data_IF_421011721378
#
_entry.id   IF_421011721378
#
_cell.length_a   1.000
_cell.length_b   1.000
_cell.length_c   1.000
_cell.angle_alpha   90.00
_cell.angle_beta   90.00
_cell.angle_gamma   90.00
#
_symmetry.space_group_name_H-M   'P 1'
#
loop_
_entity.id
_entity.type
_entity.pdbx_description
1 polymer ?
#
# COMPACT_ATOMS: atom_id res chain seq x y z
N UNK A 1 4.71 -19.93 16.09
CA UNK A 1 3.57 -19.22 16.41
C UNK A 1 3.32 -18.26 16.24
N UNK A 2 2.90 -17.87 14.68
CA UNK A 2 3.41 -16.09 14.56
C UNK A 2 1.47 -16.11 15.17
N UNK A 3 1.22 -14.32 15.75
CA UNK A 3 -0.17 -14.07 16.57
C UNK A 3 -0.02 -13.60 15.46
N UNK A 4 -0.66 -13.97 14.37
CA UNK A 4 -1.37 -12.79 13.49
C UNK A 4 -2.23 -11.62 14.11
N UNK A 5 -1.78 -10.64 14.15
CA UNK A 5 -2.46 -9.53 14.75
C UNK A 5 -4.01 -9.15 13.42
N UNK A 6 -4.57 -9.18 14.08
CA UNK A 6 -6.10 -8.61 13.15
C UNK A 6 -5.99 -7.41 12.35
N UNK A 7 -5.94 -7.41 11.31
CA UNK A 7 -5.71 -5.75 10.66
C UNK A 7 -7.12 -4.84 10.85
N UNK A 8 -7.29 -4.91 12.41
CA UNK A 8 -8.44 -3.99 12.41
C UNK A 8 -7.25 -3.25 14.20
N UNK A 9 -8.25 -2.02 13.81
CA UNK A 9 -7.74 -1.13 14.97
C UNK A 9 -7.85 0.09 15.14
N UNK A 10 -7.46 0.91 16.53
CA UNK A 10 -7.19 2.05 16.45
C UNK A 10 -5.67 2.03 16.72
N UNK A 11 -4.95 2.90 15.71
CA UNK A 11 -3.49 2.64 15.75
C UNK A 11 -2.90 4.30 15.89
N UNK A 12 -1.89 4.46 16.32
CA UNK A 12 -0.96 5.45 17.17
C UNK A 12 -0.63 6.29 16.13
N UNK A 13 -1.01 7.88 16.04
CA UNK A 13 -0.22 8.46 15.06
C UNK A 13 1.12 8.80 14.67
N UNK A 14 1.64 7.57 15.15
CA UNK A 14 3.15 7.79 14.73
C UNK A 14 3.69 6.39 14.20
N UNK A 15 5.12 6.45 14.27
CA UNK A 15 6.08 5.15 14.25
C UNK A 15 5.82 3.63 15.25
N UNK A 16 5.70 4.23 16.45
CA UNK A 16 5.57 3.27 17.39
C UNK A 16 4.18 2.58 17.16
N UNK A 17 3.71 2.40 15.63
CA UNK A 17 2.50 1.08 15.47
C UNK A 17 3.17 -0.18 15.39
N UNK A 18 2.05 -0.84 16.10
CA UNK A 18 2.61 -2.66 15.60
C UNK A 18 1.88 -2.61 14.72
N UNK A 19 0.58 -2.36 13.88
CA UNK A 19 0.09 -2.77 13.01
C UNK A 19 0.54 -2.48 11.80
N UNK A 20 1.16 -3.67 10.61
CA UNK A 20 1.98 -3.81 9.39
C UNK A 20 1.18 -4.89 8.65
N UNK A 21 0.93 -4.14 7.52
CA UNK A 21 0.43 -4.37 6.50
C UNK A 21 1.51 -5.01 5.01
N UNK A 22 0.99 -6.00 4.34
CA UNK A 22 1.42 -6.16 2.88
C UNK A 22 0.43 -5.29 1.74
N UNK A 23 1.20 -4.85 0.65
CA UNK A 23 0.94 -5.57 -0.34
C UNK A 23 -0.21 -6.76 -0.52
N UNK A 24 -1.52 -6.18 -1.16
CA UNK A 24 -2.62 -7.22 -0.94
C UNK A 24 -3.93 -7.32 0.55
N UNK A 25 -3.42 -6.96 1.64
CA UNK A 25 -3.85 -6.56 2.75
C UNK A 25 -4.52 -5.58 2.88
N UNK A 26 -5.68 -5.56 3.71
CA UNK A 26 -6.54 -4.86 4.05
C UNK A 26 -6.42 -4.28 5.49
N UNK A 27 -6.47 -3.11 5.82
CA UNK A 27 -6.24 -2.83 7.18
C UNK A 27 -7.81 -2.03 8.02
N UNK A 28 -8.79 -2.73 8.55
CA UNK A 28 -9.71 -1.97 9.16
C UNK A 28 -9.83 -0.78 10.28
N UNK A 29 -10.25 0.15 10.61
CA UNK A 29 -9.85 1.29 11.38
C UNK A 29 -10.86 2.13 11.79
N UNK A 30 -11.19 3.04 12.51
CA UNK A 30 -11.71 4.08 13.38
C UNK A 30 -11.57 5.75 13.43
N UNK A 31 -11.90 6.32 13.11
CA UNK A 31 -10.72 7.83 13.36
C UNK A 31 -12.19 8.73 13.82
N UNK A 32 -11.65 9.42 15.07
CA UNK A 32 -12.06 10.27 15.97
C UNK A 32 -11.85 11.54 15.29
N UNK A 33 -12.15 12.84 15.92
CA UNK A 33 -11.65 14.22 14.97
C UNK A 33 -10.46 14.36 15.69
N UNK A 34 -9.22 14.97 14.67
CA UNK A 34 -7.86 14.83 15.10
C UNK A 34 -6.86 13.86 15.13
N UNK A 35 -7.50 12.74 15.00
CA UNK A 35 -6.83 11.51 14.63
C UNK A 35 -6.09 11.07 13.78
N UNK A 36 -5.08 10.07 13.55
CA UNK A 36 -4.62 9.76 12.89
C UNK A 36 -4.02 8.35 13.25
N UNK A 37 -4.61 7.23 12.21
CA UNK A 37 -4.14 6.28 12.38
C UNK A 37 -2.67 5.98 11.55
N UNK A 38 -1.62 5.29 12.02
CA UNK A 38 -0.33 4.76 11.05
C UNK A 38 -0.24 3.63 11.20
N UNK A 39 -0.24 2.89 9.96
CA UNK A 39 -0.25 1.71 9.92
C UNK A 39 1.52 1.29 8.89
N UNK A 40 2.23 0.63 9.40
CA UNK A 40 3.55 0.47 8.69
C UNK A 40 3.23 -0.35 7.22
N UNK A 41 4.07 -0.37 6.43
CA UNK A 41 4.17 -1.54 5.14
C UNK A 41 5.40 -1.03 4.51
N UNK A 42 5.71 -3.34 4.31
CA UNK A 42 6.86 -3.43 3.58
C UNK A 42 6.74 -3.00 2.28
N UNK A 43 7.83 -2.28 1.28
CA UNK A 43 7.63 -2.59 0.38
C UNK A 43 9.17 -2.84 -0.69
N UNK A 44 8.66 -2.81 -2.08
CA UNK A 44 9.67 -3.83 -2.55
C UNK A 44 10.39 -2.68 -3.41
N UNK A 45 11.87 -2.13 -4.24
CA UNK A 45 11.95 -1.57 -4.71
C UNK A 45 11.58 -1.60 -6.06
N UNK A 46 11.61 -0.77 -7.02
CA UNK A 46 10.92 -0.83 -8.33
C UNK A 46 9.66 -1.07 -8.14
N UNK A 47 8.44 -1.46 -7.40
CA UNK A 47 7.23 -1.60 -6.94
C UNK A 47 6.34 -0.79 -7.07
N UNK A 48 5.09 -0.26 -7.88
CA UNK A 48 4.23 0.58 -7.79
C UNK A 48 3.31 -0.06 -6.63
N UNK A 49 3.06 0.53 -5.90
CA UNK A 49 1.64 0.72 -4.96
C UNK A 49 0.55 1.78 -5.12
N UNK A 50 -0.88 1.14 -5.42
CA UNK A 50 -1.75 2.14 -4.89
C UNK A 50 -2.19 1.78 -3.58
N UNK A 51 -2.92 2.95 -3.10
CA UNK A 51 -2.58 2.80 -1.19
C UNK A 51 -4.24 3.63 -1.28
N UNK A 52 -5.67 3.36 -0.65
CA UNK A 52 -6.60 3.55 -1.14
C UNK A 52 -7.31 3.52 0.35
N UNK A 53 -7.63 5.02 0.97
CA UNK A 53 -8.60 4.92 2.24
C UNK A 53 -10.03 5.48 1.75
N UNK A 54 -10.91 4.07 2.24
CA UNK A 54 -12.18 4.58 1.79
C UNK A 54 -12.93 4.54 3.08
N UNK A 55 -13.68 5.42 3.12
CA UNK A 55 -15.46 5.33 4.33
C UNK A 55 -15.92 3.96 4.34
N UNK A 56 -15.92 2.90 5.53
CA UNK A 56 -16.65 1.66 5.08
C UNK A 56 -17.02 1.39 6.13
N UNK A 57 -17.68 0.09 6.90
CA UNK A 57 -18.22 -0.29 8.11
C UNK A 57 -19.91 0.24 8.46
N UNK A 58 -19.98 0.38 9.91
CA UNK A 58 -21.49 1.00 10.08
C UNK A 58 -21.54 2.58 10.35
N UNK A 59 -20.13 3.17 10.45
CA UNK A 59 -20.25 4.97 9.83
C UNK A 59 -19.33 5.32 9.62
N UNK A 60 -19.15 5.57 8.30
CA UNK A 60 -18.26 5.52 7.02
C UNK A 60 -17.86 7.13 7.37
N UNK A 61 -16.80 7.03 7.36
CA UNK A 61 -15.87 8.80 6.92
C UNK A 61 -16.13 9.08 5.52
N UNK A 62 -16.97 10.41 5.31
CA UNK A 62 -16.57 11.00 4.09
C UNK A 62 -15.89 11.40 2.93
N UNK A 63 -15.04 11.72 3.91
CA UNK A 63 -14.06 12.58 3.31
C UNK A 63 -12.69 12.07 3.96
N UNK A 64 -11.39 11.82 3.47
CA UNK A 64 -10.80 11.20 3.81
C UNK A 64 -9.23 11.65 3.17
N UNK A 65 -7.91 11.76 4.14
CA UNK A 65 -6.74 12.55 3.64
C UNK A 65 -5.48 11.36 3.70
N UNK A 66 -5.00 10.87 2.99
CA UNK A 66 -3.97 9.79 3.11
C UNK A 66 -2.99 10.45 2.67
N UNK A 67 -1.20 10.03 3.88
CA UNK A 67 0.25 10.70 3.97
C UNK A 67 1.00 9.44 4.18
N UNK A 68 1.74 9.66 2.84
CA UNK A 68 3.10 7.94 2.82
C UNK A 68 4.03 8.97 3.56
N UNK A 69 4.63 8.30 4.45
CA UNK A 69 5.65 8.64 5.00
C UNK A 69 6.96 7.29 5.38
N UNK A 70 8.11 8.03 5.26
CA UNK A 70 9.45 7.14 4.94
C UNK A 70 9.50 6.68 6.55
N UNK A 71 10.70 5.47 6.30
CA UNK A 71 10.97 4.85 7.58
C UNK A 71 11.56 5.54 8.92
N UNK A 72 11.91 7.26 8.98
CA UNK A 72 12.08 7.80 9.94
C UNK A 72 10.80 8.21 10.44
N UNK A 73 9.58 8.65 10.05
CA UNK A 73 8.29 9.17 10.25
C UNK A 73 8.26 10.55 10.23
N UNK A 74 9.55 10.96 9.79
CA UNK A 74 9.12 12.36 9.32
C UNK A 74 9.73 13.24 7.85
N UNK A 75 9.69 12.01 7.08
CA UNK A 75 10.13 12.98 5.45
C UNK A 75 9.04 12.55 4.92
N UNK A 76 8.02 13.52 4.56
CA UNK A 76 6.89 13.26 3.48
C UNK A 76 7.10 12.47 2.29
N UNK A 77 6.43 11.48 1.71
CA UNK A 77 6.94 10.72 0.47
C UNK A 77 5.94 11.18 -0.51
N UNK A 78 4.16 11.22 0.15
CA UNK A 78 3.08 11.52 -0.53
C UNK A 78 2.11 12.08 -0.01
N UNK A 79 1.02 12.28 -0.42
CA UNK A 79 -0.44 12.14 0.09
C UNK A 79 -1.53 13.01 -1.08
N UNK A 80 -2.73 12.43 -0.43
CA UNK A 80 -3.83 12.39 -1.41
C UNK A 80 -5.01 12.45 -0.53
N UNK A 81 -6.09 13.71 -1.03
CA UNK A 81 -7.33 13.56 -0.18
C UNK A 81 -8.54 13.45 -1.39
N UNK A 82 -8.50 13.70 -2.58
CA UNK A 82 -9.18 13.39 -3.34
C UNK A 82 -9.52 12.17 -5.12
N UNK A 83 -8.46 11.92 -4.53
CA UNK A 83 -8.36 10.33 -6.06
C UNK A 83 -8.76 9.37 -5.79
N UNK A 84 -9.60 9.13 -5.08
CA UNK A 84 -10.14 7.87 -4.58
C UNK A 84 -11.88 7.91 -5.04
N UNK A 85 -12.43 6.94 -4.49
CA UNK A 85 -14.11 7.01 -5.02
C UNK A 85 -14.38 7.94 -4.03
N UNK A 86 -15.33 8.80 -4.52
CA UNK A 86 -15.95 10.29 -4.19
C UNK A 86 -14.74 11.52 -3.68
N UNK A 87 -14.84 11.72 -2.49
CA UNK A 87 -14.17 12.17 -1.54
C UNK A 87 -13.00 11.32 -0.93
N UNK A 88 -12.90 10.02 -1.03
CA UNK A 88 -11.90 9.52 -0.81
C UNK A 88 -10.54 9.59 -1.32
N UNK A 89 -9.62 9.03 -0.67
CA UNK A 89 -8.03 9.18 -1.24
C UNK A 89 -7.53 7.66 -1.97
N UNK A 90 -6.80 8.24 -2.85
CA UNK A 90 -6.54 7.24 -3.46
C UNK A 90 -4.70 7.78 -3.96
N UNK A 91 -3.79 7.24 -3.56
CA UNK A 91 -2.51 7.24 -3.79
C UNK A 91 -1.29 6.40 -4.37
N UNK A 92 -0.78 6.43 -5.40
CA UNK A 92 0.31 5.82 -6.23
C UNK A 92 1.24 6.30 -6.25
N UNK A 93 2.26 4.96 -5.59
CA UNK A 93 3.85 5.52 -5.31
C UNK A 93 4.66 4.37 -5.25
N UNK A 94 5.65 4.37 -6.44
CA UNK A 94 6.70 3.46 -6.96
C UNK A 94 7.97 3.83 -5.68
N UNK A 95 8.46 2.44 -4.86
CA UNK A 95 9.28 2.61 -3.95
C UNK A 95 10.22 2.33 -4.82
N UNK A 96 11.57 3.45 -4.05
CA UNK A 96 13.00 3.55 -4.67
C UNK A 96 13.73 2.81 -3.78
N UNK A 97 13.37 1.81 -2.73
CA UNK A 97 14.48 1.43 -1.87
C UNK A 97 13.34 0.56 -0.92
N UNK A 98 13.50 -0.94 -0.66
CA UNK A 98 13.04 -2.33 -0.35
C UNK A 98 12.81 -1.78 1.04
N UNK A 99 12.35 -1.70 2.02
CA UNK A 99 11.80 -1.10 3.79
C UNK A 99 11.02 -1.03 3.95
N UNK A 100 10.28 -0.75 5.10
CA UNK A 100 9.38 0.05 5.87
C UNK A 100 8.96 1.20 5.52
N UNK A 101 7.85 1.97 5.21
CA UNK A 101 7.34 2.94 5.08
C UNK A 101 5.94 3.19 5.79
N UNK A 102 5.06 4.08 6.37
CA UNK A 102 4.02 4.43 7.00
C UNK A 102 3.30 4.92 6.37
N UNK A 103 1.97 4.67 6.71
CA UNK A 103 0.37 5.35 5.42
C UNK A 103 -0.06 5.52 7.19
N UNK A 104 -0.55 7.15 6.82
CA UNK A 104 -1.23 7.71 8.31
C UNK A 104 -2.52 8.23 7.28
N UNK A 105 -3.59 7.36 7.82
CA UNK A 105 -4.73 7.38 7.59
C UNK A 105 -5.58 8.44 8.49
N UNK A 106 -6.49 9.64 7.59
CA UNK A 106 -6.82 10.54 9.00
C UNK A 106 -8.50 10.79 7.54
N UNK A 107 -8.78 12.33 8.49
CA UNK A 107 -9.88 12.84 7.46
C UNK A 107 -8.95 14.31 6.84
N UNK A 108 -10.13 14.85 6.07
CA UNK A 108 -9.97 15.99 5.13
C UNK A 108 -9.72 17.16 6.06
N UNK A 109 -8.83 18.13 6.40
CA UNK A 109 -8.61 19.19 7.50
C UNK A 109 -8.20 18.34 9.29
N UNK A 110 -8.88 16.86 9.09
CA UNK A 110 -8.61 16.73 10.91
C UNK A 110 -10.07 16.86 11.37
N UNK A 111 -11.30 16.76 10.52
CA UNK A 111 -12.17 17.19 11.33
C UNK A 111 -13.54 16.46 11.55
N UNK A 112 -13.40 15.27 10.98
CA UNK A 112 -14.11 14.00 10.81
C UNK A 112 -13.62 13.04 11.57
N UNK A 113 -15.18 12.12 11.95
CA UNK A 113 -14.44 10.65 12.64
C UNK A 113 -15.30 9.89 11.74
N UNK A 114 -14.91 8.35 11.80
CA UNK A 114 -15.56 6.96 10.94
C UNK A 114 -14.84 6.22 10.61
N UNK A 115 -15.46 5.19 10.30
CA UNK A 115 -15.02 3.86 10.25
C UNK A 115 -14.01 4.07 8.63
N UNK A 116 -13.14 3.34 8.45
CA UNK A 116 -12.54 3.73 7.02
C UNK A 116 -11.81 2.07 6.93
N UNK A 117 -11.22 2.09 5.76
CA UNK A 117 -10.42 0.57 5.23
C UNK A 117 -9.46 1.30 4.38
N UNK A 118 -8.49 0.72 4.88
CA UNK A 118 -6.89 1.22 4.31
C UNK A 118 -6.66 -0.19 3.82
N UNK A 119 -7.04 0.25 1.76
CA UNK A 119 -5.69 -1.03 1.41
C UNK A 119 -4.88 -0.58 0.77
N UNK A 120 -4.13 -1.79 0.54
CA UNK A 120 -2.91 -1.72 -0.18
C UNK A 120 -2.72 -3.10 -1.09
N UNK A 121 -2.25 -1.97 -2.36
CA UNK A 121 -2.33 -2.73 -3.73
C UNK A 121 -1.34 -2.87 -4.96
N UNK A 122 -0.61 -3.96 -5.22
CA UNK A 122 0.44 -3.82 -6.42
C UNK A 122 -0.84 -2.81 -7.49
N UNK A 123 0.63 -1.99 -8.24
CA UNK A 123 -0.08 -1.59 -9.26
C UNK A 123 0.88 -1.69 -10.56
N UNK A 124 0.79 -2.52 -11.38
CA UNK A 124 1.50 -3.13 -12.68
C UNK A 124 0.70 -2.30 -13.87
N UNK A 125 0.44 -0.96 -14.18
CA UNK A 125 0.32 -0.67 -14.80
C UNK A 125 1.16 0.61 -15.41
N UNK A 126 1.53 0.29 -16.95
CA UNK A 126 2.35 1.27 -17.45
C UNK A 126 3.83 0.37 -16.89
N UNK A 127 4.85 0.83 -18.19
CA UNK A 127 6.32 -0.01 -17.74
C UNK A 127 6.66 -0.07 -16.91
N UNK A 128 7.02 -1.54 -16.04
CA UNK A 128 7.30 -1.67 -14.86
C UNK A 128 8.80 -2.29 -15.06
N UNK A 129 9.49 -2.40 -13.44
CA UNK A 129 11.14 -2.79 -12.95
C UNK A 129 10.73 -3.68 -12.10
N UNK A 130 10.48 -4.90 -11.86
CA UNK A 130 10.10 -5.81 -11.00
C UNK A 130 11.19 -7.07 -10.92
N UNK A 131 11.63 -7.07 -9.68
CA UNK A 131 12.22 -8.05 -8.99
C UNK A 131 11.85 -8.77 -8.04
N UNK A 132 11.40 -10.17 -8.49
CA UNK A 132 10.92 -11.01 -7.63
C UNK A 132 11.31 -10.97 -6.69
N UNK A 133 11.08 -11.75 -5.50
CA UNK A 133 11.57 -12.85 -4.43
C UNK A 133 12.28 -13.87 -4.48
N UNK A 134 13.31 -14.23 -3.13
CA UNK A 134 13.50 -15.32 -3.30
C UNK A 134 12.74 -16.75 -3.15
N UNK A 135 10.91 -16.48 -3.26
CA UNK A 135 10.40 -17.67 -2.76
C UNK A 135 9.32 -17.97 -3.92
N UNK A 136 8.11 -18.62 -3.80
CA UNK A 136 7.72 -18.54 -5.22
C UNK A 136 6.67 -17.50 -5.48
N UNK A 137 6.45 -17.22 -6.66
CA UNK A 137 6.07 -15.51 -7.15
C UNK A 137 4.87 -16.06 -7.88
N UNK A 138 3.42 -15.44 -7.62
CA UNK A 138 2.42 -15.54 -8.43
C UNK A 138 2.44 -13.62 -9.11
N UNK A 139 2.98 -13.39 -10.30
CA UNK A 139 3.42 -11.87 -10.47
C UNK A 139 2.32 -11.80 -11.96
N UNK A 140 1.48 -10.77 -12.03
CA UNK A 140 1.05 -10.06 -13.53
C UNK A 140 1.28 -9.06 -13.34
N UNK A 141 2.14 -9.15 -14.58
CA UNK A 141 2.31 -7.38 -14.91
C UNK A 141 1.28 -6.36 -15.74
N UNK A 142 0.27 -6.70 -16.05
CA UNK A 142 -0.50 -6.09 -16.55
C UNK A 142 -0.52 -5.51 -17.89
N UNK A 143 -0.31 -4.52 -18.27
CA UNK A 143 -0.26 -3.75 -19.48
C UNK A 143 1.00 -3.10 -19.53
N UNK A 144 1.78 -2.53 -20.49
CA UNK A 144 3.19 -2.31 -20.27
C UNK A 144 4.20 -3.23 -21.11
N UNK A 145 5.73 -2.10 -21.29
CA UNK A 145 6.79 -2.90 -22.04
C UNK A 145 7.07 -3.68 -20.19
N UNK A 146 7.24 -4.71 -19.85
CA UNK A 146 7.67 -4.72 -18.52
C UNK A 146 8.78 -5.19 -18.38
N UNK A 147 9.97 -5.62 -17.32
CA UNK A 147 11.00 -6.67 -17.20
C UNK A 147 10.87 -6.62 -15.98
N UNK A 148 10.79 -8.19 -15.89
CA UNK A 148 11.31 -8.97 -14.42
C UNK A 148 12.72 -10.07 -14.48
N UNK A 149 12.98 -9.72 -13.13
CA UNK A 149 13.61 -10.50 -12.65
C UNK A 149 13.89 -11.32 -11.30
N UNK A 150 13.44 -12.67 -11.57
CA UNK A 150 13.35 -13.41 -10.28
C UNK A 150 14.91 -14.10 -10.01
N UNK A 151 15.15 -14.07 -8.59
CA UNK A 151 16.45 -14.53 -8.32
C UNK A 151 16.37 -16.18 -8.10
N UNK A 152 14.94 -17.15 -7.97
CA UNK A 152 15.28 -19.00 -8.13
C UNK A 152 13.79 -18.71 -7.73
N UNK A 153 13.55 -20.31 -7.75
CA UNK A 153 11.68 -20.61 -7.26
C UNK A 153 10.97 -20.66 -8.19
N UNK A 154 9.97 -21.02 -8.31
CA UNK A 154 9.31 -22.26 -8.88
C UNK A 154 7.86 -21.34 -9.22
N UNK A 155 8.53 -19.70 -10.28
CA UNK A 155 7.45 -18.78 -10.39
C UNK A 155 6.21 -19.10 -11.25
N UNK A 156 5.34 -18.06 -11.21
CA UNK A 156 4.17 -18.32 -12.53
C UNK A 156 4.10 -17.14 -12.34
N UNK A 157 4.42 -16.04 -13.86
CA UNK A 157 5.12 -14.82 -14.11
C UNK A 157 4.22 -14.81 -15.39
N UNK A 158 3.06 -13.60 -15.62
CA UNK A 158 2.16 -13.28 -16.40
C UNK A 158 2.64 -11.61 -17.03
N UNK A 159 3.54 -12.00 -18.15
CA UNK A 159 3.56 -11.00 -18.54
C UNK A 159 2.86 -9.70 -19.16
N UNK A 160 1.59 -10.25 -19.45
CA UNK A 160 0.70 -8.87 -19.68
C UNK A 160 0.69 -8.84 -21.19
N UNK A 161 0.06 -7.57 -21.56
CA UNK A 161 -0.10 -6.67 -22.84
C UNK A 161 1.04 -5.94 -23.16
N UNK A 162 1.96 -6.45 -23.82
CA UNK A 162 3.79 -5.38 -24.32
C UNK A 162 4.58 -6.26 -24.63
N UNK A 163 6.07 -5.69 -24.78
CA UNK A 163 6.51 -6.69 -25.05
C UNK A 163 8.01 -6.67 -23.88
N UNK A 164 7.71 -7.86 -22.80
CA UNK A 164 8.20 -8.39 -21.57
C UNK A 164 9.35 -8.39 -21.90
N UNK A 165 10.18 -8.28 -20.87
CA UNK A 165 10.97 -9.16 -20.88
C UNK A 165 11.08 -10.37 -19.30
N UNK A 166 11.26 -11.26 -19.28
CA UNK A 166 10.72 -12.24 -18.02
C UNK A 166 12.20 -12.69 -17.98
N UNK A 167 12.92 -12.52 -17.04
CA UNK A 167 13.72 -12.96 -16.35
C UNK A 167 13.57 -14.08 -15.03
N UNK A 168 13.67 -15.66 -15.27
CA UNK A 168 13.60 -16.23 -14.39
C UNK A 168 15.01 -16.54 -13.58
N UNK A 169 14.85 -16.87 -12.13
CA UNK A 169 16.13 -17.09 -11.59
C UNK A 169 16.47 -18.97 -11.88
N UNK A 170 17.68 -19.19 -12.05
CA UNK A 170 18.29 -20.68 -11.52
C UNK A 170 17.53 -21.20 -10.50
#
# INVERSE_FOLDING_TARGET
MAIFQENAGDAPANISTTYVISAGDDFEGSLTSADRDWIAIGVFTGYTYEFTVTGSGASPISDTYLRLWAADGTTLLGEDDDSGPGLNSSLLYTATTTGLLFLSSGSFLDLFGGDYTLSARLDFSGDDDVAGTPGNDIIDLSIGDDRFKGPGGNDQIIGGEGNDTLLGGE
#
